data_IF_257576512896
#
_entry.id   IF_257576512896
#
_cell.length_a   1.000
_cell.length_b   1.000
_cell.length_c   1.000
_cell.angle_alpha   90.00
_cell.angle_beta   90.00
_cell.angle_gamma   90.00
#
_symmetry.space_group_name_H-M   'P 1'
#
loop_
_entity.id
_entity.type
_entity.pdbx_description
1 polymer ?
#
# COMPACT_ATOMS: atom_id res chain seq x y z
N UNK A 1 23.46 3.43 -1.40
CA UNK A 1 23.38 2.55 -2.14
C UNK A 1 22.79 2.97 -3.10
N UNK A 2 22.55 4.48 -3.74
CA UNK A 2 21.93 4.91 -5.07
C UNK A 2 22.38 6.89 -4.60
N UNK A 3 23.38 7.39 -5.71
CA UNK A 3 23.18 8.99 -5.25
C UNK A 3 22.88 9.78 -5.74
N UNK A 4 22.72 10.65 -4.74
CA UNK A 4 21.52 12.28 -5.84
C UNK A 4 20.04 11.76 -5.97
N UNK A 5 19.90 12.46 -6.89
CA UNK A 5 18.63 11.98 -7.58
C UNK A 5 17.91 10.62 -7.49
N UNK A 6 18.97 9.60 -8.00
CA UNK A 6 18.51 8.42 -7.99
C UNK A 6 17.98 7.72 -6.76
N UNK A 7 18.55 8.16 -5.95
CA UNK A 7 17.71 8.36 -4.31
C UNK A 7 16.05 8.35 -4.25
N UNK A 8 15.65 9.35 -5.24
CA UNK A 8 14.22 10.13 -4.54
C UNK A 8 13.75 9.42 -5.65
N UNK A 9 14.41 9.15 -7.03
CA UNK A 9 13.61 8.35 -8.04
C UNK A 9 13.32 6.45 -7.06
N UNK A 10 14.38 6.74 -6.92
CA UNK A 10 14.09 5.02 -6.12
C UNK A 10 13.70 4.75 -4.65
N UNK A 11 12.94 6.05 -4.32
CA UNK A 11 12.56 5.70 -2.80
C UNK A 11 11.28 5.35 -2.26
N UNK A 12 12.11 3.68 -2.15
CA UNK A 12 10.73 2.79 -1.50
C UNK A 12 9.67 2.98 -1.00
N UNK A 13 9.82 3.95 -0.12
CA UNK A 13 8.70 5.08 0.75
C UNK A 13 7.81 5.42 0.17
N UNK A 14 7.50 5.25 -1.22
CA UNK A 14 6.82 6.16 -1.96
C UNK A 14 5.61 4.82 -2.55
N UNK A 15 5.97 3.77 -2.15
CA UNK A 15 5.09 2.80 -2.71
C UNK A 15 4.57 2.07 -1.53
N UNK A 16 5.12 2.24 -0.45
CA UNK A 16 4.67 1.97 0.85
C UNK A 16 3.03 2.89 1.34
N UNK A 17 2.17 2.40 1.50
CA UNK A 17 1.14 3.31 2.20
C UNK A 17 1.09 4.05 3.16
N UNK A 18 2.04 3.48 4.45
CA UNK A 18 2.45 3.91 5.06
C UNK A 18 3.99 4.85 5.57
N UNK A 19 4.35 5.29 4.04
CA UNK A 19 5.56 6.33 3.51
C UNK A 19 6.66 6.44 4.40
N UNK A 20 7.06 4.97 4.76
CA UNK A 20 8.09 4.60 5.40
C UNK A 20 8.63 2.82 5.15
N UNK A 21 9.78 2.67 5.91
CA UNK A 21 10.37 1.17 5.83
C UNK A 21 9.85 0.79 7.05
N UNK A 22 9.54 -0.50 7.72
CA UNK A 22 9.71 -1.17 8.78
C UNK A 22 11.10 -1.62 9.01
N UNK A 23 10.88 -1.04 10.76
CA UNK A 23 11.70 -0.95 11.50
C UNK A 23 11.76 -2.56 11.87
N UNK A 24 13.43 -2.69 11.95
CA UNK A 24 13.64 -4.70 12.95
C UNK A 24 13.03 -5.13 13.99
N UNK A 25 12.40 -4.26 14.94
CA UNK A 25 12.03 -4.37 15.79
C UNK A 25 10.64 -4.79 15.72
N UNK A 26 9.73 -4.44 14.82
CA UNK A 26 8.30 -4.69 14.12
C UNK A 26 7.95 -5.88 13.67
N UNK A 27 9.31 -6.73 13.28
CA UNK A 27 9.34 -7.86 12.89
C UNK A 27 9.89 -8.75 13.87
N UNK A 28 10.68 -8.44 14.66
CA UNK A 28 11.15 -8.99 16.01
C UNK A 28 9.82 -9.41 17.10
N UNK A 29 8.86 -8.46 16.61
CA UNK A 29 7.75 -8.37 17.60
C UNK A 29 7.07 -9.18 17.18
N UNK A 30 6.35 -8.87 15.82
CA UNK A 30 5.57 -10.71 15.11
C UNK A 30 6.12 -11.58 15.67
N UNK A 31 7.09 -11.99 15.33
CA UNK A 31 8.05 -13.33 15.53
C UNK A 31 8.00 -13.47 17.56
N UNK A 32 8.09 -12.63 17.84
CA UNK A 32 7.74 -13.23 19.48
C UNK A 32 6.51 -13.26 19.88
N UNK A 33 5.26 -12.28 19.07
CA UNK A 33 4.21 -13.11 19.29
C UNK A 33 3.59 -14.45 18.65
N UNK A 34 4.08 -14.50 17.49
CA UNK A 34 4.08 -16.03 16.57
C UNK A 34 4.37 -17.07 17.63
N UNK A 35 5.73 -16.92 18.45
CA UNK A 35 6.19 -18.22 18.73
C UNK A 35 6.09 -18.32 20.33
N UNK A 36 5.06 -17.26 20.69
CA UNK A 36 4.54 -17.30 22.05
C UNK A 36 3.37 -17.98 22.16
N UNK A 37 3.34 -18.72 23.50
CA UNK A 37 1.54 -19.74 23.94
C UNK A 37 0.44 -18.22 23.81
N UNK A 38 0.60 -17.03 23.37
CA UNK A 38 -0.55 -16.66 23.14
C UNK A 38 -0.74 -16.50 21.60
N UNK A 39 -0.09 -17.27 20.47
CA UNK A 39 -0.71 -17.48 19.15
C UNK A 39 -1.08 -18.64 19.13
N UNK A 40 -1.07 -20.06 20.47
CA UNK A 40 -1.27 -21.26 20.46
C UNK A 40 -1.93 -21.73 18.90
N UNK A 41 -3.17 -21.20 18.74
CA UNK A 41 -4.51 -21.74 17.98
C UNK A 41 -3.87 -20.78 16.33
N UNK A 42 -3.03 -19.88 16.37
CA UNK A 42 -2.53 -19.62 14.73
C UNK A 42 -1.43 -20.74 14.13
N UNK A 43 -2.04 -22.08 12.86
CA UNK A 43 -1.19 -22.10 12.40
C UNK A 43 -1.46 -22.09 10.90
N UNK A 44 -0.83 -22.64 9.90
CA UNK A 44 -0.85 -22.17 8.40
C UNK A 44 -0.69 -21.10 8.00
N UNK A 45 -0.85 -19.78 9.12
CA UNK A 45 -0.81 -18.37 8.46
C UNK A 45 0.25 -17.89 7.62
N UNK A 46 0.04 -16.95 7.15
CA UNK A 46 0.83 -15.79 6.44
C UNK A 46 0.88 -14.41 6.50
N UNK A 47 1.43 -13.87 7.65
CA UNK A 47 1.46 -12.89 7.88
C UNK A 47 2.78 -11.83 6.64
N UNK A 48 1.49 -10.71 6.17
CA UNK A 48 2.03 -9.73 5.36
C UNK A 48 2.88 -8.06 6.71
N UNK A 49 3.83 -8.02 6.34
CA UNK A 49 4.41 -6.95 7.29
C UNK A 49 5.06 -5.98 6.36
N UNK A 50 4.31 -5.32 5.39
CA UNK A 50 5.06 -4.89 4.67
C UNK A 50 4.83 -3.14 4.02
N UNK A 51 3.85 -2.37 5.66
CA UNK A 51 2.85 -1.21 5.60
C UNK A 51 1.94 -1.02 4.53
N UNK A 52 1.79 -2.41 3.82
CA UNK A 52 0.75 -1.78 2.65
C UNK A 52 1.00 -2.25 1.22
N UNK A 53 2.70 -2.22 1.05
CA UNK A 53 3.26 -2.14 -0.25
C UNK A 53 2.47 -2.89 -1.41
N UNK A 54 2.31 -4.52 -1.11
CA UNK A 54 1.95 -5.45 -1.87
C UNK A 54 0.25 -4.68 -2.36
N UNK A 55 -0.72 -4.62 -1.63
CA UNK A 55 -2.41 -3.93 -1.73
C UNK A 55 -1.77 -2.75 -2.76
N UNK A 56 -1.21 -1.80 -2.24
CA UNK A 56 -0.37 -0.75 -3.45
C UNK A 56 -0.06 -1.02 -4.67
N UNK A 57 0.29 -1.61 -4.85
CA UNK A 57 1.61 -2.23 -6.46
C UNK A 57 0.39 -3.23 -6.74
N UNK A 58 -0.84 -3.88 -6.19
CA UNK A 58 -1.66 -5.13 -6.66
C UNK A 58 -2.39 -4.74 -7.08
N UNK A 59 -3.44 -3.31 -6.82
CA UNK A 59 -4.72 -2.93 -7.31
C UNK A 59 -4.75 -2.37 -8.50
N UNK A 60 -5.37 -2.83 -9.51
CA UNK A 60 -5.47 -2.13 -10.39
C UNK A 60 -6.12 -0.61 -10.52
N UNK A 61 -6.65 -0.25 -9.72
CA UNK A 61 -7.03 0.87 -9.63
C UNK A 61 -6.43 2.14 -8.85
N UNK A 62 -5.39 1.89 -8.00
CA UNK A 62 -4.17 2.46 -7.09
C UNK A 62 -4.03 3.48 -7.53
N UNK A 63 -3.90 3.38 -8.79
CA UNK A 63 -3.32 5.02 -9.42
C UNK A 63 -4.13 5.70 -9.11
N UNK A 64 -5.25 5.66 -8.96
CA UNK A 64 -6.33 6.66 -9.36
C UNK A 64 -6.39 7.83 -7.58
N UNK A 65 -5.23 7.20 -6.99
CA UNK A 65 -5.24 8.18 -5.90
C UNK A 65 -4.17 9.17 -6.17
N UNK A 66 -3.82 9.29 -7.01
CA UNK A 66 -3.23 10.34 -7.95
C UNK A 66 -3.88 11.37 -8.63
N UNK A 67 -5.28 11.32 -8.45
CA UNK A 67 -6.00 11.92 -9.17
C UNK A 67 -7.03 13.06 -8.14
N UNK A 68 -6.31 14.13 -8.22
CA UNK A 68 -6.75 15.34 -7.44
C UNK A 68 -8.17 15.24 -7.11
N UNK A 69 -8.50 15.67 -6.10
CA UNK A 69 -9.94 15.27 -5.50
C UNK A 69 -10.96 16.21 -6.26
N UNK A 70 -10.52 17.44 -6.91
CA UNK A 70 -11.45 18.68 -7.62
C UNK A 70 -11.57 18.21 -8.61
N UNK A 71 -11.10 17.16 -9.60
CA UNK A 71 -11.32 15.99 -10.80
C UNK A 71 -12.00 15.19 -10.92
N UNK A 72 -12.57 14.85 -9.59
CA UNK A 72 -13.92 13.11 -9.32
C UNK A 72 -14.86 13.89 -9.92
N UNK A 73 -15.17 15.28 -9.42
CA UNK A 73 -16.94 15.65 -9.91
C UNK A 73 -16.77 15.72 -11.30
N UNK A 74 -15.73 16.25 -12.30
CA UNK A 74 -15.88 16.32 -13.74
C UNK A 74 -15.79 14.49 -14.33
N UNK A 75 -14.78 13.69 -13.70
CA UNK A 75 -14.92 12.53 -13.87
C UNK A 75 -16.15 11.89 -13.90
N UNK A 76 -17.24 11.62 -12.87
CA UNK A 76 -18.52 11.40 -12.42
C UNK A 76 -19.50 12.39 -13.38
N UNK A 77 -19.00 13.06 -13.43
CA UNK A 77 -20.19 13.91 -14.43
C UNK A 77 -19.98 13.57 -16.25
N UNK A 78 -18.85 13.21 -16.57
CA UNK A 78 -18.23 12.59 -17.68
C UNK A 78 -19.02 11.04 -17.99
N UNK A 79 -18.64 10.26 -16.81
CA UNK A 79 -19.65 8.66 -16.81
C UNK A 79 -21.22 8.83 -16.90
N UNK A 80 -21.49 9.27 -16.05
CA UNK A 80 -23.22 9.82 -16.60
C UNK A 80 -23.69 10.51 -17.49
N UNK A 81 -23.19 11.33 -18.27
CA UNK A 81 -23.48 11.90 -19.65
C UNK A 81 -23.48 10.82 -20.58
N UNK A 82 -22.42 10.08 -20.49
CA UNK A 82 -22.30 8.78 -21.44
C UNK A 82 -23.13 7.68 -21.11
N UNK A 83 -23.75 7.54 -20.16
CA UNK A 83 -24.58 6.71 -19.32
C UNK A 83 -26.06 6.70 -20.14
N UNK A 84 -26.64 8.09 -20.24
CA UNK A 84 -27.71 9.04 -20.77
C UNK A 84 -28.33 8.38 -22.11
N UNK A 85 -26.63 8.31 -23.07
CA UNK A 85 -26.97 8.57 -24.33
C UNK A 85 -26.93 7.10 -24.82
N UNK A 86 -26.85 6.07 -23.92
CA UNK A 86 -27.32 4.61 -24.57
C UNK A 86 -28.54 4.08 -24.13
#
# INVERSE_FOLDING_TARGET
LLPGELKEKFDVTKKVPLRRVGEHQELANLAAYLLSDYSAYINGEVVTIDGGEWLQGAGEFNMLEQIPEEMWDMLEMMIRAKKEKK
#
